data_IF_146896912178
#
_entry.id   IF_146896912178
#
_cell.length_a   1.000
_cell.length_b   1.000
_cell.length_c   1.000
_cell.angle_alpha   90.00
_cell.angle_beta   90.00
_cell.angle_gamma   90.00
#
_symmetry.space_group_name_H-M   'P 1'
#
loop_
_entity.id
_entity.type
_entity.pdbx_description
1 polymer ?
#
# COMPACT_ATOMS: atom_id res chain seq x y z
N UNK A 1 6.92 -31.11 -12.74
CA UNK A 1 7.96 -30.65 -12.47
C UNK A 1 7.73 -31.15 -10.79
N UNK A 2 8.90 -31.48 -9.91
CA UNK A 2 8.90 -31.83 -8.85
C UNK A 2 8.61 -30.76 -7.93
N UNK A 3 7.85 -31.18 -7.27
CA UNK A 3 7.11 -30.64 -5.82
C UNK A 3 8.58 -30.19 -4.57
N UNK A 4 8.99 -29.06 -5.18
CA UNK A 4 10.00 -28.46 -4.42
C UNK A 4 9.03 -27.79 -3.60
N UNK A 5 9.22 -28.40 -2.09
CA UNK A 5 8.95 -26.97 -1.46
C UNK A 5 9.96 -26.55 -1.04
N UNK A 6 9.76 -24.73 -0.78
CA UNK A 6 10.12 -23.83 -0.10
C UNK A 6 9.29 -23.09 0.80
N UNK A 7 9.65 -22.30 1.69
CA UNK A 7 9.21 -21.68 2.55
C UNK A 7 7.97 -20.86 2.84
N UNK A 8 7.78 -19.81 1.37
CA UNK A 8 6.68 -19.40 0.66
C UNK A 8 5.48 -20.60 0.90
N UNK A 9 5.80 -21.80 -0.17
CA UNK A 9 4.70 -23.19 -0.09
C UNK A 9 4.36 -23.81 0.79
N UNK A 10 5.03 -23.42 1.97
CA UNK A 10 5.27 -24.36 3.38
C UNK A 10 4.09 -23.47 4.10
N UNK A 11 4.30 -21.99 3.96
CA UNK A 11 3.44 -21.08 4.56
C UNK A 11 1.98 -21.05 4.22
N UNK A 12 1.93 -20.72 2.81
CA UNK A 12 1.03 -21.10 2.07
C UNK A 12 -0.08 -22.39 2.21
N UNK A 13 0.43 -23.21 2.33
CA UNK A 13 0.02 -24.68 2.49
C UNK A 13 -0.69 -24.95 3.77
N UNK A 14 0.23 -24.58 5.35
CA UNK A 14 -0.03 -24.06 6.17
C UNK A 14 -1.72 -23.13 6.92
N UNK A 15 -1.42 -22.00 6.04
CA UNK A 15 -2.79 -20.93 5.86
C UNK A 15 -3.99 -22.08 4.89
N UNK A 16 -3.64 -22.81 4.21
CA UNK A 16 -4.50 -23.29 3.59
C UNK A 16 -5.14 -24.85 4.16
N UNK A 17 -4.57 -25.45 5.12
CA UNK A 17 -4.69 -26.40 6.09
C UNK A 17 -5.83 -25.91 7.12
N UNK A 18 -5.31 -24.50 7.44
CA UNK A 18 -6.18 -23.64 8.77
C UNK A 18 -7.40 -23.04 8.53
N UNK A 19 -7.46 -23.02 6.57
CA UNK A 19 -8.82 -22.67 5.98
C UNK A 19 -8.66 -21.30 6.02
N UNK A 20 -7.90 -20.27 6.22
CA UNK A 20 -7.37 -19.12 5.93
C UNK A 20 -7.94 -18.92 4.70
N UNK A 21 -7.49 -19.52 3.80
CA UNK A 21 -7.79 -19.21 2.11
C UNK A 21 -8.32 -20.39 1.72
N UNK A 22 -9.32 -19.67 0.58
CA UNK A 22 -9.63 -21.42 0.12
C UNK A 22 -9.45 -20.99 -1.16
N UNK A 23 -8.85 -20.27 -1.87
CA UNK A 23 -8.20 -20.03 -2.99
C UNK A 23 -7.20 -18.63 -2.98
N UNK A 24 -6.00 -18.80 -3.48
CA UNK A 24 -4.40 -18.39 -3.72
C UNK A 24 -4.68 -17.62 -4.38
N UNK A 25 -4.54 -16.11 -4.10
CA UNK A 25 -4.71 -14.89 -4.77
C UNK A 25 -2.93 -14.40 -4.79
N UNK A 26 -2.85 -13.86 -5.70
CA UNK A 26 -1.52 -13.07 -5.58
C UNK A 26 -1.42 -12.02 -6.91
N UNK A 27 -0.72 -10.90 -6.18
CA UNK A 27 -0.53 -9.88 -6.96
C UNK A 27 1.12 -9.15 -7.58
N UNK A 28 1.46 -8.38 -8.61
CA UNK A 28 2.40 -7.86 -8.70
C UNK A 28 1.47 -6.22 -8.94
N UNK A 29 2.87 -5.01 -8.23
CA UNK A 29 2.12 -4.16 -8.07
C UNK A 29 2.91 -3.21 -8.37
N UNK A 30 3.31 -2.95 -9.77
CA UNK A 30 4.51 -2.07 -10.29
C UNK A 30 3.86 -0.27 -10.30
N UNK A 31 4.84 0.40 -10.12
CA UNK A 31 4.44 1.84 -10.29
C UNK A 31 4.93 1.70 -12.20
N UNK A 32 3.96 2.88 -12.70
CA UNK A 32 4.09 2.74 -14.18
C UNK A 32 4.68 3.95 -14.08
N UNK A 33 6.44 4.33 -13.98
CA UNK A 33 7.27 4.94 -14.00
C UNK A 33 8.54 4.71 -14.46
N UNK A 34 8.78 3.23 -14.96
CA UNK A 34 9.97 2.85 -15.73
C UNK A 34 9.74 1.58 -16.43
N UNK A 35 10.90 1.39 -16.78
CA UNK A 35 10.49 -0.42 -17.64
C UNK A 35 11.01 -1.10 -16.18
N UNK A 36 10.61 -2.54 -16.42
CA UNK A 36 10.78 -3.60 -15.70
C UNK A 36 12.72 -3.88 -15.82
N UNK A 37 13.04 -4.21 -14.38
CA UNK A 37 14.16 -5.18 -14.24
C UNK A 37 13.86 -6.28 -13.92
N UNK A 38 15.94 -6.90 -13.50
CA UNK A 38 15.39 -8.17 -13.18
C UNK A 38 14.84 -8.40 -11.99
N UNK A 39 14.82 -7.52 -10.87
CA UNK A 39 14.19 -7.79 -9.38
C UNK A 39 12.69 -7.38 -9.66
N UNK A 40 12.00 -7.07 -10.51
CA UNK A 40 10.86 -6.89 -11.37
C UNK A 40 10.41 -8.39 -11.59
N UNK A 41 11.43 -9.02 -12.19
CA UNK A 41 11.10 -10.11 -12.95
C UNK A 41 10.90 -11.33 -12.10
N UNK A 42 11.95 -11.58 -11.25
CA UNK A 42 11.90 -12.28 -9.97
C UNK A 42 10.70 -11.75 -9.06
N UNK A 43 10.18 -10.73 -8.85
CA UNK A 43 8.67 -10.97 -8.34
C UNK A 43 7.79 -11.44 -8.78
N UNK A 44 7.53 -11.41 -10.02
CA UNK A 44 6.38 -11.71 -11.14
C UNK A 44 6.23 -13.43 -10.91
N UNK A 45 7.19 -13.18 -11.66
CA UNK A 45 7.92 -14.95 -11.23
C UNK A 45 7.50 -15.42 -9.86
N UNK A 46 7.37 -15.56 -8.58
CA UNK A 46 7.56 -15.22 -7.22
C UNK A 46 5.53 -15.59 -7.32
N UNK A 47 5.04 -14.99 -7.69
CA UNK A 47 3.59 -14.41 -7.53
C UNK A 47 2.37 -14.93 -8.44
N UNK A 48 3.12 -15.03 -9.87
CA UNK A 48 2.43 -15.70 -11.04
C UNK A 48 2.57 -17.27 -10.60
N UNK A 49 4.05 -18.13 -10.41
CA UNK A 49 4.29 -19.59 -10.26
C UNK A 49 3.51 -20.04 -8.85
N UNK A 50 3.22 -19.26 -7.48
CA UNK A 50 2.54 -19.69 -6.70
C UNK A 50 1.04 -19.47 -7.27
N UNK A 51 0.75 -18.50 -7.56
CA UNK A 51 -0.73 -18.40 -8.41
C UNK A 51 -1.04 -19.74 -9.08
N UNK A 52 -0.27 -19.79 -10.06
CA UNK A 52 -0.29 -21.53 -10.84
C UNK A 52 -0.17 -22.48 -10.13
N UNK A 53 0.60 -22.88 -8.99
CA UNK A 53 0.96 -23.84 -8.40
C UNK A 53 -0.31 -24.69 -7.47
N UNK A 54 -1.10 -22.93 -7.56
CA UNK A 54 -2.41 -23.73 -6.45
C UNK A 54 -3.62 -23.22 -7.13
N UNK A 55 -3.91 -23.19 -8.72
CA UNK A 55 -4.99 -23.12 -9.31
C UNK A 55 -5.81 -21.96 -8.18
N UNK A 56 -4.97 -20.97 -7.97
CA UNK A 56 -5.32 -19.58 -8.08
C UNK A 56 -4.90 -18.01 -9.13
N UNK A 57 -5.03 -16.85 -8.31
CA UNK A 57 -5.39 -16.32 -8.76
C UNK A 57 -4.18 -15.58 -8.83
N UNK A 58 -3.47 -14.49 -10.07
CA UNK A 58 -2.40 -13.38 -10.60
C UNK A 58 -2.92 -12.09 -10.90
N UNK A 59 -2.77 -11.43 -10.17
CA UNK A 59 -3.27 -9.83 -10.81
C UNK A 59 -1.83 -8.57 -11.20
N UNK A 60 -2.16 -8.36 -12.03
CA UNK A 60 -1.72 -6.98 -12.37
C UNK A 60 -2.05 -5.55 -11.35
N UNK A 61 -1.29 -4.78 -10.66
CA UNK A 61 -2.14 -3.84 -10.05
C UNK A 61 -1.40 -2.77 -10.48
N UNK A 62 -1.29 -1.80 -11.34
CA UNK A 62 -0.63 -0.64 -11.08
C UNK A 62 -0.80 0.26 -10.15
N UNK A 63 0.48 0.69 -9.34
CA UNK A 63 0.58 1.66 -8.28
C UNK A 63 0.78 3.19 -9.22
N UNK A 64 -0.70 3.50 -9.34
CA UNK A 64 -0.42 4.89 -10.15
C UNK A 64 -1.21 6.08 -8.62
N UNK A 65 -0.98 5.38 -7.55
CA UNK A 65 -1.05 6.33 -6.68
C UNK A 65 -0.40 8.22 -6.35
N UNK A 66 0.70 7.76 -7.36
CA UNK A 66 1.38 9.33 -7.35
C UNK A 66 1.46 9.96 -8.48
N UNK A 67 0.72 11.44 -8.42
CA UNK A 67 0.03 11.93 -10.08
C UNK A 67 1.87 12.07 -11.02
N UNK A 68 2.98 12.40 -10.44
CA UNK A 68 3.55 13.14 -11.21
C UNK A 68 4.46 12.26 -11.81
N UNK A 69 4.57 11.09 -11.47
CA UNK A 69 5.36 10.28 -12.72
C UNK A 69 4.99 9.29 -13.38
N UNK A 70 3.55 9.19 -14.06
CA UNK A 70 2.91 7.88 -14.98
C UNK A 70 3.11 8.32 -16.03
N UNK A 71 3.04 7.70 -17.28
CA UNK A 71 3.39 7.59 -18.63
C UNK A 71 2.82 5.90 -19.11
N UNK A 72 1.92 6.52 -20.04
CA UNK A 72 1.08 5.23 -20.97
C UNK A 72 1.92 3.84 -21.47
N UNK A 73 3.04 4.56 -21.95
CA UNK A 73 3.91 3.93 -22.31
C UNK A 73 4.35 2.61 -21.92
N UNK A 74 4.59 3.06 -20.17
CA UNK A 74 5.63 2.04 -19.23
C UNK A 74 3.93 0.99 -18.59
N UNK A 75 3.24 1.73 -19.06
CA UNK A 75 1.67 0.46 -18.50
C UNK A 75 1.75 0.05 -19.73
N UNK A 76 1.98 -0.57 -20.84
CA UNK A 76 2.06 -1.17 -22.07
C UNK A 76 3.27 -1.89 -22.23
N UNK A 77 4.54 -1.53 -21.71
CA UNK A 77 5.89 -2.38 -21.73
C UNK A 77 5.72 -3.36 -20.49
N UNK A 78 5.26 -2.56 -19.58
CA UNK A 78 4.88 -3.89 -18.32
C UNK A 78 4.36 -4.99 -18.42
N UNK A 79 3.09 -4.53 -19.07
CA UNK A 79 2.09 -5.55 -19.80
C UNK A 79 2.40 -6.55 -20.53
N UNK A 80 3.15 -6.39 -21.91
CA UNK A 80 4.27 -7.15 -22.45
C UNK A 80 5.22 -8.17 -22.01
N UNK A 81 5.65 -7.50 -21.10
CA UNK A 81 6.71 -8.30 -20.27
C UNK A 81 6.86 -9.04 -19.11
N UNK A 82 5.28 -8.92 -18.83
CA UNK A 82 4.73 -10.25 -18.16
C UNK A 82 4.46 -11.07 -19.16
N UNK A 83 3.74 -10.73 -20.32
CA UNK A 83 3.32 -11.68 -20.92
C UNK A 83 4.22 -12.76 -21.71
N UNK A 84 5.24 -11.88 -21.62
CA UNK A 84 6.68 -12.56 -22.61
C UNK A 84 7.33 -13.48 -21.29
N UNK A 85 7.32 -12.89 -19.64
CA UNK A 85 7.57 -13.73 -18.75
C UNK A 85 7.33 -15.16 -18.53
N UNK A 86 5.44 -14.42 -18.67
CA UNK A 86 4.52 -15.79 -17.89
C UNK A 86 4.19 -16.86 -18.77
N UNK A 87 4.44 -16.33 -20.38
CA UNK A 87 3.79 -16.84 -21.20
C UNK A 87 2.60 -16.61 -21.36
N UNK A 88 1.22 -15.73 -20.28
CA UNK A 88 0.22 -15.52 -20.51
C UNK A 88 -0.10 -14.13 -19.79
N UNK A 89 -1.00 -13.79 -19.91
CA UNK A 89 -1.77 -12.54 -19.22
C UNK A 89 -2.20 -12.72 -18.14
N UNK A 90 -2.43 -11.60 -16.71
CA UNK A 90 -2.67 -12.27 -15.57
C UNK A 90 -3.99 -12.31 -15.67
N UNK A 91 -4.43 -13.95 -15.38
CA UNK A 91 -5.50 -14.25 -14.83
C UNK A 91 -6.42 -14.04 -13.97
N UNK A 92 -6.08 -12.93 -13.13
CA UNK A 92 -6.64 -12.56 -12.15
C UNK A 92 -7.54 -10.80 -12.53
N UNK A 93 -6.53 -10.37 -13.28
CA UNK A 93 -7.13 -9.29 -14.19
C UNK A 93 -5.89 -8.03 -14.11
N UNK A 94 -6.33 -6.77 -14.67
CA UNK A 94 -5.56 -5.84 -14.31
C UNK A 94 -6.29 -4.60 -13.85
N UNK A 95 -5.33 -3.88 -13.03
CA UNK A 95 -6.19 -2.96 -11.74
C UNK A 95 -5.24 -1.97 -11.76
N UNK A 96 -5.84 -1.01 -11.26
CA UNK A 96 -4.96 0.62 -11.30
C UNK A 96 -5.32 1.18 -9.58
N UNK A 97 -4.50 1.53 -9.01
CA UNK A 97 -4.52 2.24 -7.70
C UNK A 97 -5.19 3.12 -7.35
N UNK A 98 -5.23 3.60 -8.33
CA UNK A 98 -6.40 4.97 -8.75
C UNK A 98 -8.20 4.84 -8.94
N UNK A 99 -8.39 3.64 -9.19
CA UNK A 99 -9.57 3.22 -9.28
C UNK A 99 -10.24 2.89 -7.86
N UNK A 100 -9.13 3.04 -6.75
CA UNK A 100 -9.81 2.53 -5.43
C UNK A 100 -9.51 4.00 -4.68
N UNK A 101 -8.91 5.15 -5.15
CA UNK A 101 -8.96 6.63 -4.24
C UNK A 101 -10.06 7.03 -3.26
N UNK A 102 -11.57 6.59 -3.92
CA UNK A 102 -12.32 7.11 -2.86
C UNK A 102 -12.88 5.98 -1.47
N UNK A 103 -12.49 4.47 -1.93
CA UNK A 103 -12.49 3.71 -0.79
C UNK A 103 -11.15 3.88 0.18
N UNK A 104 -10.07 4.40 -0.18
CA UNK A 104 -9.26 5.06 0.70
C UNK A 104 -9.70 5.94 1.32
N UNK A 105 -10.00 6.74 0.88
CA UNK A 105 -10.74 7.93 1.54
C UNK A 105 -12.11 7.85 2.50
N UNK A 106 -12.13 6.99 2.27
CA UNK A 106 -13.61 6.46 3.35
C UNK A 106 -12.82 5.94 4.70
N UNK A 107 -12.28 4.87 3.96
CA UNK A 107 -10.97 4.12 5.24
C UNK A 107 -10.35 5.13 6.00
N UNK A 108 -9.92 6.34 5.31
CA UNK A 108 -8.65 7.23 6.65
C UNK A 108 -10.25 8.21 7.11
N UNK A 109 -11.02 8.43 6.45
CA UNK A 109 -12.47 8.86 7.60
C UNK A 109 -13.17 8.05 8.36
N UNK A 110 -13.15 6.67 8.42
CA UNK A 110 -13.36 5.54 9.13
C UNK A 110 -12.23 5.42 10.79
N UNK A 111 -10.37 5.64 10.10
CA UNK A 111 -9.91 6.03 11.19
C UNK A 111 -9.99 7.11 11.89
N UNK A 112 -10.18 8.36 11.20
CA UNK A 112 -10.56 9.55 11.91
C UNK A 112 -11.78 9.70 12.79
N UNK A 113 -12.65 8.95 12.66
CA UNK A 113 -13.92 8.52 13.21
C UNK A 113 -13.86 7.86 14.40
N UNK A 114 -12.78 6.45 14.02
CA UNK A 114 -12.19 5.70 15.77
C UNK A 114 -11.05 6.32 16.00
N UNK A 115 -10.50 7.37 15.92
CA UNK A 115 -9.87 8.57 17.05
C UNK A 115 -8.07 7.75 16.59
N UNK A 116 -8.03 7.27 15.55
CA UNK A 116 -7.12 6.68 14.84
C UNK A 116 -6.06 6.90 14.16
N UNK A 117 -6.65 8.38 13.35
CA UNK A 117 -5.83 9.57 12.59
C UNK A 117 -6.17 10.90 12.94
N UNK A 118 -5.22 11.43 12.72
CA UNK A 118 -5.34 13.04 12.87
C UNK A 118 -4.37 13.93 11.72
N UNK A 119 -5.18 14.91 11.56
CA UNK A 119 -4.61 15.90 10.80
C UNK A 119 -3.51 16.68 11.21
N UNK A 120 -2.09 16.80 10.88
CA UNK A 120 -1.22 17.30 11.56
C UNK A 120 -0.45 18.57 10.58
N UNK A 121 -0.18 19.77 11.09
CA UNK A 121 -0.17 20.86 10.24
C UNK A 121 1.49 21.14 10.56
N UNK A 122 2.36 20.06 11.24
CA UNK A 122 4.13 20.04 11.04
C UNK A 122 4.35 20.07 9.36
N UNK A 123 5.66 20.79 8.89
CA UNK A 123 6.13 20.65 7.83
C UNK A 123 7.14 18.98 7.33
N UNK A 124 7.00 18.43 6.72
CA UNK A 124 7.90 17.43 6.20
C UNK A 124 9.09 17.25 7.14
N UNK A 125 9.85 19.07 7.36
CA UNK A 125 11.18 19.03 8.09
C UNK A 125 11.22 18.60 9.43
N UNK A 126 9.79 19.23 9.90
CA UNK A 126 9.37 19.69 11.63
C UNK A 126 8.78 17.68 12.09
N UNK A 127 8.25 17.20 10.88
CA UNK A 127 7.78 16.03 11.05
C UNK A 127 8.98 14.93 10.68
N UNK A 128 10.59 15.40 10.47
CA UNK A 128 11.24 14.39 10.20
C UNK A 128 12.19 14.88 11.79
N UNK A 129 12.12 15.94 12.26
CA UNK A 129 12.91 15.95 13.35
C UNK A 129 12.12 15.53 14.93
N UNK A 130 10.87 15.44 14.67
CA UNK A 130 10.36 14.73 15.91
C UNK A 130 10.20 13.27 15.61
N UNK A 131 10.23 12.63 14.55
CA UNK A 131 9.88 11.55 14.40
C UNK A 131 11.18 10.84 15.14
N UNK A 132 12.66 11.02 15.52
CA UNK A 132 13.56 10.79 16.67
C UNK A 132 14.84 10.07 16.02
N UNK A 133 14.90 9.03 16.42
CA UNK A 133 16.07 8.01 15.44
C UNK A 133 15.66 6.79 16.09
N UNK A 134 16.78 5.75 15.35
CA UNK A 134 16.40 3.88 16.06
C UNK A 134 16.99 3.78 17.19
N UNK A 135 17.64 4.97 18.08
CA UNK A 135 17.44 5.01 19.68
C UNK A 135 17.11 6.27 20.43
N UNK A 136 15.87 6.36 20.09
CA UNK A 136 15.68 8.03 20.99
C UNK A 136 14.27 7.42 20.20
N UNK A 137 13.45 8.02 20.90
CA UNK A 137 11.60 7.72 20.63
C UNK A 137 11.45 9.01 19.95
N UNK A 138 10.50 8.96 19.51
CA UNK A 138 10.06 10.28 18.86
C UNK A 138 8.95 11.17 19.67
N UNK A 139 8.59 12.27 19.34
CA UNK A 139 7.52 13.24 20.20
C UNK A 139 6.53 13.31 19.65
N UNK A 140 5.69 13.45 20.21
CA UNK A 140 3.83 13.25 19.64
C UNK A 140 3.85 15.00 18.93
N UNK A 141 3.63 15.09 18.10
CA UNK A 141 2.51 16.02 17.89
C UNK A 141 2.12 17.30 18.45
N UNK A 142 2.15 18.43 17.95
CA UNK A 142 1.32 19.08 19.03
C UNK A 142 -0.34 18.88 18.44
N UNK A 143 -0.46 18.41 17.54
CA UNK A 143 -1.64 18.59 16.60
C UNK A 143 -2.17 16.90 17.03
N UNK A 144 -1.63 16.09 17.52
CA UNK A 144 -2.01 14.50 17.91
C UNK A 144 -3.51 14.49 18.05
N UNK A 145 -3.69 15.14 19.11
CA UNK A 145 -4.96 14.87 20.55
C UNK A 145 -5.74 16.03 19.75
N UNK A 146 -6.06 16.64 18.27
CA UNK A 146 -7.24 17.12 18.20
C UNK A 146 -8.19 16.47 17.76
N UNK A 147 -9.67 16.81 18.67
CA UNK A 147 -11.18 16.21 18.59
C UNK A 147 -11.10 15.69 17.26
N UNK A 148 -12.49 14.41 17.09
CA UNK A 148 -12.68 14.38 15.93
C UNK A 148 -13.27 14.77 15.07
N UNK A 149 -14.12 15.62 15.50
CA UNK A 149 -14.90 16.67 14.98
C UNK A 149 -13.96 17.70 14.19
N UNK A 150 -13.21 17.96 14.42
CA UNK A 150 -11.97 19.11 13.96
C UNK A 150 -10.91 18.41 12.84
N UNK A 151 -10.98 17.10 13.05
CA UNK A 151 -9.89 16.04 12.59
C UNK A 151 -10.91 15.98 11.07
N UNK A 152 -12.07 15.59 11.04
CA UNK A 152 -13.02 15.22 10.03
C UNK A 152 -13.31 16.54 9.14
N UNK A 153 -13.35 18.05 9.58
CA UNK A 153 -13.54 18.95 9.18
C UNK A 153 -12.49 19.60 8.23
N UNK A 154 -11.22 19.29 8.97
CA UNK A 154 -9.70 19.58 8.31
C UNK A 154 -9.45 18.42 6.81
N UNK A 155 -9.98 17.45 7.12
CA UNK A 155 -9.74 16.30 5.89
C UNK A 155 -10.40 16.58 4.50
N UNK A 156 -11.64 16.88 5.37
CA UNK A 156 -12.50 17.57 4.58
C UNK A 156 -12.60 18.80 3.40
N UNK A 157 -11.47 19.29 4.30
CA UNK A 157 -11.27 21.09 3.55
C UNK A 157 -9.88 20.89 3.00
N UNK A 158 -9.19 19.50 3.24
CA UNK A 158 -7.83 19.06 2.24
C UNK A 158 -8.22 18.62 1.00
N UNK A 159 -9.40 17.71 1.08
CA UNK A 159 -9.84 17.43 -0.22
C UNK A 159 -10.50 18.50 -1.07
N UNK A 160 -10.71 19.05 -0.43
CA UNK A 160 -11.50 20.43 -1.46
C UNK A 160 -10.56 20.88 -2.00
N UNK A 161 -9.00 21.42 -1.32
CA UNK A 161 -8.00 21.99 -1.90
C UNK A 161 -8.29 23.27 -1.37
N UNK A 162 -8.27 23.54 0.07
CA UNK A 162 -8.26 24.23 0.88
C UNK A 162 -6.98 24.84 1.30
N UNK A 163 -6.41 23.91 0.96
CA UNK A 163 -4.79 24.38 1.78
C UNK A 163 -3.52 23.84 0.64
N UNK A 164 -2.82 25.10 0.95
CA UNK A 164 -1.57 24.71 -0.18
C UNK A 164 -0.79 23.13 0.36
N UNK A 165 -0.22 22.50 -0.89
CA UNK A 165 0.36 21.71 -0.82
C UNK A 165 1.59 21.79 0.31
N UNK A 166 1.88 20.53 1.33
CA UNK A 166 3.15 20.12 2.03
C UNK A 166 2.61 21.19 3.38
N UNK A 167 1.66 21.71 3.60
CA UNK A 167 0.38 22.48 4.61
C UNK A 167 0.17 21.92 5.86
N UNK A 168 -0.25 20.27 5.17
CA UNK A 168 -0.92 19.46 6.07
C UNK A 168 -0.96 18.29 5.56
N UNK A 169 -0.95 17.04 6.49
CA UNK A 169 -1.13 15.80 6.57
C UNK A 169 -1.65 14.98 7.22
N UNK A 170 -1.86 13.84 6.61
CA UNK A 170 -3.34 13.04 8.05
C UNK A 170 -2.25 11.91 8.49
N UNK A 171 -2.14 11.57 9.41
CA UNK A 171 -1.34 10.73 9.79
C UNK A 171 -1.99 10.04 11.07
N UNK A 172 -1.62 8.54 10.46
CA UNK A 172 -1.65 7.40 11.45
C UNK A 172 -1.41 7.56 13.15
N UNK A 173 -2.46 7.36 13.98
CA UNK A 173 -2.35 7.96 15.56
C UNK A 173 -1.95 6.11 16.17
N UNK A 174 -0.33 6.12 15.76
CA UNK A 174 -0.33 4.75 16.74
C UNK A 174 1.07 4.13 17.78
N UNK A 175 2.13 4.91 18.05
CA UNK A 175 2.84 5.22 18.49
C UNK A 175 4.58 5.60 18.33
N UNK A 176 4.53 7.08 18.79
CA UNK A 176 6.01 7.76 18.39
C UNK A 176 7.17 7.41 19.73
N UNK A 177 6.91 6.13 20.67
CA UNK A 177 7.55 5.54 21.09
C UNK A 177 8.25 4.23 20.51
N UNK A 178 7.44 3.39 19.12
CA UNK A 178 7.81 2.47 18.42
C UNK A 178 9.43 2.32 18.36
N UNK A 179 9.67 0.90 18.57
CA UNK A 179 11.73 0.80 17.75
C UNK A 179 10.97 0.59 16.35
N UNK A 180 10.15 0.35 16.01
CA UNK A 180 10.02 0.70 13.74
C UNK A 180 9.40 2.12 14.13
N UNK A 181 10.37 2.50 13.29
CA UNK A 181 9.89 4.32 12.52
C UNK A 181 8.81 4.25 11.65
N UNK A 182 8.63 3.40 11.52
CA UNK A 182 7.28 3.27 10.18
C UNK A 182 5.87 2.98 10.99
N UNK A 183 6.02 2.52 12.64
CA UNK A 183 4.87 2.83 12.98
C UNK A 183 4.62 3.92 13.96
N UNK A 184 5.67 5.02 13.64
CA UNK A 184 5.89 6.58 14.63
C UNK A 184 4.79 7.36 14.00
N UNK A 185 3.69 6.88 13.80
CA UNK A 185 2.58 8.08 13.52
C UNK A 185 2.81 8.57 12.27
N UNK A 186 2.52 7.54 11.01
CA UNK A 186 3.00 7.70 9.73
C UNK A 186 2.17 8.42 9.08
N UNK A 187 2.38 9.50 7.94
CA UNK A 187 1.58 10.08 7.09
C UNK A 187 1.11 8.63 6.32
N UNK A 188 -0.29 8.81 6.08
CA UNK A 188 -0.99 8.66 5.42
C UNK A 188 -1.88 8.80 4.21
N UNK A 189 -2.01 10.33 4.42
CA UNK A 189 -2.31 10.71 3.48
C UNK A 189 -1.29 12.17 3.34
N UNK A 190 -1.27 13.04 2.12
CA UNK A 190 -0.77 14.67 1.68
C UNK A 190 -1.58 15.12 0.62
N UNK A 191 -1.42 16.67 0.44
CA UNK A 191 -2.06 17.39 -0.57
C UNK A 191 -0.18 17.78 -1.58
N UNK A 192 -1.39 17.16 -2.80
CA UNK A 192 -0.46 17.32 -4.04
C UNK A 192 -1.48 17.48 -5.00
N UNK A 193 -1.28 19.05 -5.48
CA UNK A 193 -1.67 19.55 -6.82
C UNK A 193 -0.98 19.20 -8.23
N UNK A 194 -1.49 18.20 -8.65
CA UNK A 194 -0.71 17.51 -9.73
C UNK A 194 -2.46 17.38 -10.93
N UNK A 195 -2.36 17.21 -12.06
CA UNK A 195 -3.23 16.22 -13.17
C UNK A 195 -2.71 14.78 -13.19
N UNK A 196 -3.60 14.44 -12.44
CA UNK A 196 -3.40 12.70 -12.53
C UNK A 196 -3.85 11.97 -13.86
N UNK A 197 -3.50 10.84 -14.66
CA UNK A 197 -3.01 10.66 -16.10
C UNK A 197 -5.02 9.82 -16.41
N UNK A 198 -5.43 9.44 -15.10
CA UNK A 198 -6.64 8.69 -15.40
C UNK A 198 -7.46 9.66 -14.50
N UNK A 199 -7.33 9.77 -13.22
CA UNK A 199 -8.34 10.76 -12.57
C UNK A 199 -8.47 12.69 -12.90
N UNK A 200 -7.69 12.73 -13.62
CA UNK A 200 -7.61 14.48 -14.06
C UNK A 200 -7.16 15.06 -12.43
N UNK A 201 -8.20 16.30 -12.61
CA UNK A 201 -8.33 16.97 -11.53
C UNK A 201 -9.32 16.62 -10.02
N UNK A 202 -9.53 15.63 -10.30
CA UNK A 202 -10.69 15.24 -9.26
C UNK A 202 -10.17 15.41 -8.24
N UNK A 203 -8.62 14.96 -7.76
CA UNK A 203 -8.09 14.39 -5.94
C UNK A 203 -7.07 15.85 -6.13
N UNK A 204 -6.67 16.17 -5.05
CA UNK A 204 -5.78 16.89 -5.11
C UNK A 204 -4.84 16.64 -3.26
N UNK A 205 -5.81 15.17 -2.92
CA UNK A 205 -5.20 14.84 -1.57
C UNK A 205 -4.74 12.99 -2.03
N UNK A 206 -3.58 12.71 -1.84
CA UNK A 206 -3.33 11.41 -2.19
C UNK A 206 -3.03 10.53 -1.23
N UNK A 207 -3.52 9.07 -0.91
CA UNK A 207 -2.91 8.24 0.15
C UNK A 207 -1.65 7.65 0.08
N UNK A 208 -1.06 7.51 0.92
CA UNK A 208 0.71 7.24 0.75
C UNK A 208 0.56 5.94 0.28
N UNK A 209 1.66 5.66 0.06
CA UNK A 209 1.96 3.80 -0.20
C UNK A 209 1.32 2.82 0.53
N UNK A 210 2.15 2.92 1.91
CA UNK A 210 1.91 1.85 2.94
C UNK A 210 0.54 2.03 3.28
N UNK A 211 -0.37 2.78 3.00
CA UNK A 211 -1.99 3.18 3.76
C UNK A 211 -2.72 2.52 2.53
N UNK A 212 -2.28 2.60 0.72
CA UNK A 212 -2.98 2.47 -0.21
C UNK A 212 -2.99 0.83 -0.20
N UNK A 213 -1.82 0.49 -0.46
CA UNK A 213 -1.73 -0.58 -0.85
C UNK A 213 -2.39 -2.02 -0.09
N UNK A 214 -2.29 -1.85 1.43
CA UNK A 214 -2.68 -2.64 2.06
C UNK A 214 -4.37 -3.01 1.36
N UNK A 215 -5.37 -1.54 1.41
CA UNK A 215 -7.07 -1.38 1.33
C UNK A 215 -6.76 -1.67 -0.10
N UNK A 216 -6.47 -1.83 -1.21
CA UNK A 216 -6.09 -2.11 -2.77
C UNK A 216 -6.23 -3.67 -2.71
N UNK A 217 -5.17 -4.44 -2.39
CA UNK A 217 -4.76 -5.69 -1.68
C UNK A 217 -6.63 -6.17 -1.02
N UNK A 218 -6.71 -5.54 0.23
CA UNK A 218 -8.32 -6.16 0.41
C UNK A 218 -9.35 -6.17 -0.29
N UNK A 219 -9.46 -5.01 -1.48
CA UNK A 219 -10.38 -5.09 -2.04
C UNK A 219 -10.44 -5.82 -3.45
N UNK A 220 -9.45 -6.51 -3.82
CA UNK A 220 -9.00 -7.09 -4.96
C UNK A 220 -9.00 -8.81 -4.35
N UNK A 221 -9.27 -8.99 -3.06
CA UNK A 221 -9.27 -10.07 -2.74
C UNK A 221 -7.59 -11.20 -2.26
N UNK A 222 -6.85 -10.51 -3.05
CA UNK A 222 -4.97 -10.57 -2.54
C UNK A 222 -5.65 -11.65 -1.32
N UNK A 223 -5.20 -12.62 -0.83
CA UNK A 223 -4.92 -13.43 0.22
C UNK A 223 -4.17 -13.68 0.87
N UNK A 224 -2.37 -13.24 -0.44
CA UNK A 224 -0.75 -13.44 -0.28
C UNK A 224 -0.42 -12.30 -0.75
N UNK A 225 0.00 -11.17 0.38
CA UNK A 225 0.95 -10.36 -0.61
C UNK A 225 2.22 -10.29 -0.64
N UNK A 226 2.39 -11.09 -1.25
CA UNK A 226 4.32 -11.71 -1.40
C UNK A 226 5.33 -10.13 -1.86
N UNK A 227 6.42 -9.83 -1.45
CA UNK A 227 7.06 -8.69 -1.87
C UNK A 227 8.61 -9.00 -1.33
N UNK A 228 9.64 -8.32 -1.52
CA UNK A 228 10.81 -8.80 -1.28
C UNK A 228 10.96 -8.44 0.37
N UNK A 229 12.03 -8.83 1.21
CA UNK A 229 12.21 -8.47 2.42
C UNK A 229 12.51 -7.09 2.79
N UNK A 230 13.12 -6.26 1.84
CA UNK A 230 13.18 -4.79 2.31
C UNK A 230 11.82 -4.04 2.79
N UNK A 231 10.68 -4.85 2.72
CA UNK A 231 9.37 -4.27 3.11
C UNK A 231 9.20 -4.96 4.20
N UNK A 232 10.01 -5.56 5.10
CA UNK A 232 9.38 -6.06 6.32
C UNK A 232 9.39 -5.80 7.18
N UNK A 233 9.95 -4.53 7.26
CA UNK A 233 9.71 -3.20 8.91
C UNK A 233 8.48 -2.59 8.11
N UNK A 234 7.59 -2.53 6.95
CA UNK A 234 6.60 -1.99 6.54
C UNK A 234 4.94 -3.10 6.88
N UNK A 235 5.48 -4.51 7.04
CA UNK A 235 4.66 -5.39 7.43
C UNK A 235 3.48 -4.90 8.65
N UNK A 236 4.59 -4.32 9.78
CA UNK A 236 3.28 -4.10 11.04
C UNK A 236 2.10 -2.92 10.62
N UNK A 237 2.97 -1.78 9.84
CA UNK A 237 2.16 -1.07 9.25
C UNK A 237 0.77 -1.26 8.56
N UNK A 238 1.13 -2.23 7.03
CA UNK A 238 0.16 -3.33 6.72
C UNK A 238 -1.17 -3.66 7.41
N UNK A 239 -0.36 -4.16 8.51
CA UNK A 239 -1.34 -5.23 9.12
C UNK A 239 -1.90 -4.50 9.78
N UNK A 240 -1.51 -3.25 10.74
CA UNK A 240 -2.21 -2.46 11.70
C UNK A 240 -3.38 -1.82 10.75
N UNK A 241 -3.15 -0.95 8.94
CA UNK A 241 -4.48 -0.88 8.18
C UNK A 241 -5.51 -1.61 7.96
N UNK A 242 -4.81 -3.18 7.78
CA UNK A 242 -5.66 -4.10 7.59
C UNK A 242 -6.73 -4.48 8.58
N UNK A 243 -6.38 -4.02 10.07
CA UNK A 243 -7.35 -4.82 11.24
C UNK A 243 -7.83 -3.03 11.59
N UNK A 244 -7.97 -2.30 10.99
CA UNK A 244 -8.36 -0.87 11.52
C UNK A 244 -9.21 -0.29 10.61
N UNK A 245 -9.50 -0.83 9.11
CA UNK A 245 -10.18 -0.16 8.34
C UNK A 245 -11.64 -1.05 7.86
N UNK A 246 -12.36 -0.16 7.69
CA UNK A 246 -13.40 -1.51 7.49
C UNK A 246 -13.83 -2.22 5.69
N UNK A 247 -12.40 -3.26 5.41
CA UNK A 247 -12.24 -3.99 4.78
C UNK A 247 -12.74 -5.16 4.16
N UNK A 248 -13.40 -5.76 2.93
CA UNK A 248 -13.94 -7.11 3.06
C UNK A 248 -12.59 -7.99 3.14
N UNK A 249 -11.63 -7.84 3.14
CA UNK A 249 -10.56 -9.37 3.06
C UNK A 249 -9.50 -8.80 4.25
N UNK A 250 -9.06 -9.50 4.91
CA UNK A 250 -7.54 -9.85 5.51
C UNK A 250 -5.97 -10.01 4.74
N UNK A 251 -5.72 -9.47 3.53
CA UNK A 251 -4.49 -10.22 2.90
C UNK A 251 -3.00 -9.94 4.01
N UNK A 252 -2.10 -11.03 3.98
CA UNK A 252 -1.43 -11.13 4.41
C UNK A 252 0.28 -10.99 3.84
N UNK A 253 0.72 -9.84 4.52
CA UNK A 253 2.36 -9.32 4.07
C UNK A 253 3.53 -10.84 4.11
N UNK A 254 3.86 -11.08 3.13
CA UNK A 254 4.98 -12.43 3.08
C UNK A 254 6.24 -11.86 2.26
N UNK A 255 7.48 -11.55 2.62
CA UNK A 255 8.27 -11.35 2.21
C UNK A 255 8.88 -12.63 1.69
N UNK A 256 10.13 -12.18 0.29
CA UNK A 256 11.16 -13.40 -0.06
C UNK A 256 12.49 -12.34 -0.01
N UNK A 257 13.35 -13.18 -0.24
CA UNK A 257 14.46 -12.81 -0.57
C UNK A 257 14.94 -11.92 -1.71
N UNK A 258 15.99 -11.15 -1.75
CA UNK A 258 16.62 -10.74 -3.21
C UNK A 258 17.03 -11.05 -3.99
N UNK A 259 16.90 -10.77 -5.13
CA UNK A 259 17.87 -11.39 -5.96
C UNK A 259 19.67 -10.67 -5.68
N UNK A 260 20.26 -11.83 -4.98
CA UNK A 260 21.70 -11.67 -5.14
C UNK A 260 22.33 -11.27 -6.68
#
# INVERSE_FOLDING_TARGET
>A
MENVSNFLTEIIDADIAAGLSEQIHTRFPPEPNGYLHIGSAKAIYINWSIAKKYNGKFNLRFDDTNPVREDDEYVQSIQKDIAWLTGEQPNGGIYYGSDYFETCYDCAVALIKAGKAYVCDLTQEEMRAQRGTLTQAGQNSPYRDRSVEENLKLFEAMRNGEFADGSKTLRAKIDMASPNMNMRDPAIYRIVRAYHHRQGDKWCIYPLYDFAHPIQDAIEGITHSMCSIEFENHRPLYEWVVDNCPLPHHPKQREFARLN
#
